data_IF_353650646908
#
_entry.id   IF_353650646908
#
_cell.length_a   1.000
_cell.length_b   1.000
_cell.length_c   1.000
_cell.angle_alpha   90.00
_cell.angle_beta   90.00
_cell.angle_gamma   90.00
#
_symmetry.space_group_name_H-M   'P 1'
#
loop_
_entity.id
_entity.type
_entity.pdbx_description
1 polymer ?
#
# COMPACT_ATOMS: atom_id res chain seq x y z
N UNK A 1 9.82 -8.30 -22.40
CA UNK A 1 10.58 -8.19 -20.99
C UNK A 1 10.82 -6.16 -21.15
N UNK A 2 10.78 -5.55 -20.15
CA UNK A 2 11.54 -4.02 -20.09
C UNK A 2 12.84 -4.21 -19.62
N UNK A 3 13.50 -3.65 -20.23
CA UNK A 3 14.94 -3.72 -19.51
C UNK A 3 14.70 -2.40 -18.20
N UNK A 4 15.27 -3.14 -16.96
CA UNK A 4 15.19 -2.51 -16.35
C UNK A 4 16.13 -1.16 -15.85
N UNK A 5 15.46 -0.04 -15.89
CA UNK A 5 16.19 1.42 -15.77
C UNK A 5 17.68 1.06 -14.49
N UNK A 6 18.51 2.36 -14.87
CA UNK A 6 19.31 2.32 -14.36
C UNK A 6 19.29 2.81 -13.52
N UNK A 7 18.53 3.62 -13.11
CA UNK A 7 18.01 4.56 -11.65
C UNK A 7 17.74 3.47 -10.53
N UNK A 8 17.75 1.96 -10.62
CA UNK A 8 16.63 1.65 -9.97
C UNK A 8 18.26 0.83 -8.97
N UNK A 9 19.16 1.20 -9.78
CA UNK A 9 20.79 1.00 -8.84
C UNK A 9 21.20 1.70 -8.33
N UNK A 10 21.04 2.93 -9.07
CA UNK A 10 22.15 4.62 -8.29
C UNK A 10 21.74 4.65 -6.91
N UNK A 11 22.90 4.60 -6.29
CA UNK A 11 23.16 5.19 -4.77
C UNK A 11 22.44 6.14 -4.19
N UNK A 12 22.02 7.14 -5.20
CA UNK A 12 21.19 8.18 -4.82
C UNK A 12 19.55 8.34 -5.34
N UNK A 13 19.10 7.21 -5.44
CA UNK A 13 17.85 6.67 -6.09
C UNK A 13 17.09 7.80 -5.28
N UNK A 14 16.88 7.88 -3.83
CA UNK A 14 15.50 8.50 -3.26
C UNK A 14 15.58 9.78 -3.52
N UNK A 15 16.83 10.05 -4.02
CA UNK A 15 16.64 11.95 -3.83
C UNK A 15 16.41 12.04 -5.38
N UNK A 16 16.67 10.83 -6.65
CA UNK A 16 16.61 10.71 -8.15
C UNK A 16 14.49 10.99 -7.81
N UNK A 17 14.25 10.01 -7.25
CA UNK A 17 12.30 9.85 -7.10
C UNK A 17 12.10 10.49 -6.83
N UNK A 18 12.78 11.62 -5.79
CA UNK A 18 12.11 12.57 -5.02
C UNK A 18 11.72 13.32 -6.07
N UNK A 19 13.07 13.78 -6.94
CA UNK A 19 13.18 15.02 -7.73
C UNK A 19 11.86 15.06 -8.92
N UNK A 20 11.66 13.69 -9.26
CA UNK A 20 11.07 13.19 -10.08
C UNK A 20 9.29 13.65 -9.95
N UNK A 21 9.58 13.43 -8.76
CA UNK A 21 7.80 13.32 -7.67
C UNK A 21 7.15 14.82 -7.56
N UNK A 22 8.58 15.76 -7.77
CA UNK A 22 8.60 17.08 -7.45
C UNK A 22 8.06 17.52 -9.05
N UNK A 23 8.69 16.94 -9.86
CA UNK A 23 8.16 17.71 -11.30
C UNK A 23 9.22 17.88 -11.95
N UNK A 24 10.47 18.32 -11.37
CA UNK A 24 11.73 18.50 -11.60
C UNK A 24 12.10 18.27 -13.12
N UNK A 25 12.39 19.66 -14.29
CA UNK A 25 13.01 18.67 -15.35
C UNK A 25 14.10 17.97 -15.38
N UNK A 26 13.69 16.37 -16.40
CA UNK A 26 14.41 15.26 -16.83
C UNK A 26 15.89 16.31 -16.79
N UNK A 27 16.22 17.36 -17.42
CA UNK A 27 17.27 17.55 -18.02
C UNK A 27 18.25 18.14 -17.14
N UNK A 28 17.17 18.86 -15.67
CA UNK A 28 18.59 19.50 -14.62
C UNK A 28 18.34 18.23 -13.78
N UNK A 29 17.57 16.82 -13.92
CA UNK A 29 18.09 16.11 -12.93
C UNK A 29 19.23 14.98 -13.41
N UNK A 30 19.13 14.73 -14.97
CA UNK A 30 20.51 14.46 -15.51
C UNK A 30 22.03 14.97 -14.97
N UNK A 31 21.70 16.39 -15.39
CA UNK A 31 23.04 16.94 -14.81
C UNK A 31 23.38 16.85 -13.65
N UNK A 32 22.43 16.60 -12.67
CA UNK A 32 22.63 16.63 -11.72
C UNK A 32 23.19 15.50 -10.64
N UNK A 33 23.00 14.43 -11.47
CA UNK A 33 23.24 13.39 -10.85
C UNK A 33 23.59 11.93 -11.55
N UNK A 34 24.24 12.78 -13.19
CA UNK A 34 24.81 12.08 -13.84
C UNK A 34 24.05 10.81 -14.63
N UNK A 35 22.70 10.88 -14.69
CA UNK A 35 22.18 9.79 -15.41
C UNK A 35 21.17 10.25 -16.78
N UNK A 36 20.90 9.31 -17.33
CA UNK A 36 20.56 9.54 -18.91
C UNK A 36 19.34 10.13 -18.82
N UNK A 37 18.74 10.92 -19.60
CA UNK A 37 17.05 11.66 -19.48
C UNK A 37 16.47 10.12 -20.15
N UNK A 38 17.06 9.34 -20.78
CA UNK A 38 16.21 8.22 -21.34
C UNK A 38 15.93 7.28 -20.11
N UNK A 39 16.85 7.34 -19.34
CA UNK A 39 16.61 6.21 -17.83
C UNK A 39 15.93 7.14 -17.12
N UNK A 40 15.67 8.50 -16.56
CA UNK A 40 14.82 9.37 -16.25
C UNK A 40 13.48 8.63 -16.91
N UNK A 41 13.06 8.91 -18.11
CA UNK A 41 11.76 8.70 -18.24
C UNK A 41 11.48 7.30 -18.35
N UNK A 42 12.02 6.19 -18.22
CA UNK A 42 11.85 4.59 -18.23
C UNK A 42 11.49 4.89 -17.16
N UNK A 43 11.80 5.27 -15.98
CA UNK A 43 12.00 4.81 -14.52
C UNK A 43 10.54 6.16 -14.19
N UNK A 44 10.37 6.51 -14.33
CA UNK A 44 8.91 7.65 -14.19
C UNK A 44 7.51 6.75 -14.51
N UNK A 45 7.75 6.17 -15.71
CA UNK A 45 6.83 5.15 -16.29
C UNK A 45 6.72 3.85 -14.99
N UNK A 46 8.00 3.58 -14.61
CA UNK A 46 7.84 2.55 -13.44
C UNK A 46 7.45 3.19 -12.28
N UNK A 47 7.57 4.12 -11.40
CA UNK A 47 7.92 5.11 -10.19
C UNK A 47 6.00 4.83 -10.03
N UNK A 48 5.81 5.17 -10.79
CA UNK A 48 4.07 5.24 -10.07
C UNK A 48 3.42 3.99 -9.60
N UNK A 49 3.75 3.15 -10.12
CA UNK A 49 3.41 1.58 -10.17
C UNK A 49 4.14 0.84 -8.88
N UNK A 50 5.22 1.37 -8.74
CA UNK A 50 6.02 0.97 -7.34
C UNK A 50 5.82 1.44 -6.08
N UNK A 51 5.43 2.81 -6.02
CA UNK A 51 5.12 4.08 -5.41
C UNK A 51 3.41 3.06 -5.14
N UNK A 52 2.45 2.86 -5.69
CA UNK A 52 0.93 2.54 -5.56
C UNK A 52 1.60 0.93 -4.75
N UNK A 53 2.49 0.25 -5.52
CA UNK A 53 2.42 -0.98 -4.64
C UNK A 53 2.88 -0.59 -3.26
N UNK A 54 4.12 -0.50 -2.88
CA UNK A 54 4.70 0.09 -1.50
C UNK A 54 3.28 0.63 -0.98
N UNK A 55 2.65 1.66 -0.83
CA UNK A 55 1.84 2.43 0.00
C UNK A 55 0.61 0.93 0.46
N UNK A 56 0.18 0.25 -0.83
CA UNK A 56 -0.78 -0.80 -0.57
C UNK A 56 -0.14 -2.05 0.91
N UNK A 57 1.13 -2.34 -0.01
CA UNK A 57 1.75 -3.00 1.41
C UNK A 57 1.86 -2.71 3.13
N UNK A 58 2.03 -1.39 2.34
CA UNK A 58 2.55 -0.57 4.47
C UNK A 58 0.90 -0.33 4.84
N UNK A 59 -0.28 -0.64 4.13
CA UNK A 59 -1.73 -0.04 4.61
C UNK A 59 -1.94 -1.45 4.92
N UNK A 60 -1.64 -2.68 4.23
CA UNK A 60 -1.77 -4.16 4.55
C UNK A 60 -0.93 -4.60 5.87
N UNK A 61 -0.22 -4.20 5.73
CA UNK A 61 0.78 -4.14 7.17
C UNK A 61 0.45 -3.46 8.36
N UNK A 62 -0.16 -2.26 8.16
CA UNK A 62 -1.17 -1.85 8.92
C UNK A 62 -2.34 -2.48 9.95
N UNK A 63 -3.21 -2.88 8.78
CA UNK A 63 -4.29 -3.35 9.00
C UNK A 63 -3.98 -4.56 9.75
N UNK A 64 -2.77 -5.26 9.51
CA UNK A 64 -2.67 -6.37 10.50
C UNK A 64 -2.21 -6.28 11.64
N UNK A 65 -1.43 -5.57 11.71
CA UNK A 65 -0.53 -4.96 13.55
C UNK A 65 -1.59 -4.09 14.01
N UNK A 66 -3.03 -3.75 13.23
CA UNK A 66 -4.53 -2.95 14.23
C UNK A 66 -5.16 -3.97 14.45
N UNK A 67 -5.55 -5.61 13.66
CA UNK A 67 -5.95 -6.42 13.76
C UNK A 67 -5.75 -7.12 15.14
N UNK A 68 -4.44 -7.47 15.00
CA UNK A 68 -3.18 -8.42 15.91
C UNK A 68 -3.52 -7.12 17.31
N UNK A 69 -3.72 -6.02 17.73
CA UNK A 69 -4.39 -4.80 18.54
C UNK A 69 -5.10 -5.20 19.16
N UNK A 70 -6.39 -5.62 18.18
CA UNK A 70 -7.93 -5.51 18.93
C UNK A 70 -7.96 -7.54 19.21
N UNK A 71 -7.50 -8.18 18.66
CA UNK A 71 -7.81 -9.54 19.27
C UNK A 71 -6.66 -9.50 20.70
N UNK A 72 -5.66 -8.78 20.68
CA UNK A 72 -5.14 -8.59 22.54
C UNK A 72 -6.18 -7.99 23.30
N UNK A 73 -7.01 -7.00 22.77
CA UNK A 73 -7.61 -6.13 23.71
C UNK A 73 -9.04 -6.99 24.15
N UNK A 74 -9.38 -7.92 22.79
CA UNK A 74 -10.30 -8.76 22.81
C UNK A 74 -10.09 -10.25 24.13
N UNK A 75 -9.25 -10.54 23.86
CA UNK A 75 -8.43 -11.81 25.00
C UNK A 75 -8.41 -11.02 26.47
N UNK A 76 -7.94 -9.39 26.86
CA UNK A 76 -8.16 -9.01 27.76
C UNK A 76 -9.23 -8.76 28.07
N UNK A 77 -10.35 -8.39 27.82
CA UNK A 77 -11.34 -8.48 27.98
C UNK A 77 -12.38 -9.48 28.17
N UNK A 78 -11.88 -10.65 27.56
CA UNK A 78 -12.66 -11.72 28.01
C UNK A 78 -11.97 -12.48 29.16
N UNK A 79 -10.53 -11.96 29.66
CA UNK A 79 -10.15 -12.34 30.89
C UNK A 79 -10.78 -11.64 31.90
N UNK A 80 -10.99 -10.57 31.76
CA UNK A 80 -11.60 -9.94 33.07
C UNK A 80 -12.78 -10.21 33.13
N UNK A 81 -13.64 -9.61 31.96
CA UNK A 81 -14.69 -10.67 32.42
C UNK A 81 -15.16 -12.02 32.86
N UNK A 82 -14.41 -13.40 32.75
CA UNK A 82 -14.26 -14.36 33.50
C UNK A 82 -13.82 -13.93 34.96
N UNK A 83 -13.20 -13.69 35.42
CA UNK A 83 -12.91 -13.18 36.41
C UNK A 83 -13.85 -12.64 37.56
N UNK A 84 -14.38 -11.51 36.88
CA UNK A 84 -15.53 -10.76 37.16
C UNK A 84 -16.72 -11.71 37.46
N UNK A 85 -17.30 -12.58 36.57
CA UNK A 85 -18.16 -13.58 36.66
C UNK A 85 -17.93 -14.41 38.04
N UNK A 86 -17.01 -15.36 38.36
CA UNK A 86 -16.43 -16.06 39.14
C UNK A 86 -16.62 -15.13 40.45
N UNK A 87 -16.00 -13.71 40.59
CA UNK A 87 -16.36 -12.68 41.59
C UNK A 87 -17.36 -12.33 41.94
N UNK A 88 -18.73 -12.67 40.60
CA UNK A 88 -20.45 -12.18 41.23
C UNK A 88 -20.13 -11.38 40.74
N UNK A 89 -19.23 -10.48 40.18
CA UNK A 89 -20.15 -8.86 39.70
C UNK A 89 -20.00 -9.14 38.49
N UNK A 90 -21.20 -9.64 38.26
CA UNK A 90 -21.98 -9.81 37.19
C UNK A 90 -21.96 -8.91 36.37
N UNK A 91 -22.17 -7.30 36.59
CA UNK A 91 -22.39 -6.08 36.13
C UNK A 91 -21.08 -5.84 35.12
N UNK A 92 -20.13 -5.74 35.71
CA UNK A 92 -18.60 -6.27 35.04
C UNK A 92 -18.46 -7.20 34.00
N UNK A 93 -18.60 -7.65 34.18
CA UNK A 93 -18.91 -9.06 33.77
C UNK A 93 -19.66 -9.19 32.17
N UNK A 94 -20.75 -7.87 32.37
CA UNK A 94 -21.67 -7.83 31.33
C UNK A 94 -21.03 -6.84 30.37
N UNK A 95 -20.56 -5.75 31.30
CA UNK A 95 -19.65 -4.50 30.70
C UNK A 95 -18.71 -5.52 30.18
N UNK A 96 -17.60 -6.42 30.09
CA UNK A 96 -16.91 -7.17 29.09
C UNK A 96 -17.68 -8.00 27.79
N UNK A 97 -18.51 -8.16 27.58
CA UNK A 97 -19.51 -9.30 27.04
C UNK A 97 -19.65 -7.82 26.06
N UNK A 98 -19.95 -6.72 26.35
CA UNK A 98 -20.39 -5.12 25.51
C UNK A 98 -19.52 -5.16 24.86
N UNK A 99 -17.73 -4.86 25.51
CA UNK A 99 -16.53 -4.19 24.94
C UNK A 99 -16.18 -5.32 24.09
N UNK A 100 -16.19 -6.28 24.20
CA UNK A 100 -15.76 -7.86 22.91
C UNK A 100 -16.41 -7.81 22.06
N UNK A 101 -18.16 -7.11 22.04
CA UNK A 101 -18.72 -7.65 20.77
C UNK A 101 -18.11 -6.12 20.13
N UNK A 102 -18.03 -5.24 20.84
CA UNK A 102 -17.82 -3.84 20.14
C UNK A 102 -16.35 -3.89 19.56
N UNK A 103 -15.34 -4.75 20.10
CA UNK A 103 -14.28 -5.48 19.76
C UNK A 103 -13.90 -5.97 18.06
N UNK A 104 -14.84 -7.12 18.06
CA UNK A 104 -15.11 -7.92 17.41
C UNK A 104 -16.09 -6.78 16.00
N UNK A 105 -16.48 -6.33 16.49
CA UNK A 105 -17.23 -5.25 15.45
C UNK A 105 -16.02 -4.37 14.38
N UNK A 106 -15.38 -4.29 15.02
CA UNK A 106 -14.09 -3.50 15.12
C UNK A 106 -13.00 -4.25 14.25
N UNK A 107 -12.68 -5.72 14.31
CA UNK A 107 -12.13 -6.84 13.62
C UNK A 107 -12.63 -6.73 12.09
N UNK A 108 -14.33 -7.20 12.46
CA UNK A 108 -14.80 -7.15 10.77
C UNK A 108 -14.37 -5.94 10.26
N UNK A 109 -14.87 -4.71 10.60
CA UNK A 109 -14.05 -3.50 9.66
C UNK A 109 -13.33 -3.34 8.97
N UNK A 110 -11.87 -4.03 9.94
CA UNK A 110 -10.39 -4.08 9.33
C UNK A 110 -10.17 -5.01 8.58
N UNK A 111 -11.33 -6.40 8.55
CA UNK A 111 -10.99 -7.08 7.79
C UNK A 111 -12.01 -7.28 6.14
N UNK A 112 -13.02 -6.26 6.25
CA UNK A 112 -13.81 -5.62 5.38
C UNK A 112 -12.56 -4.74 4.27
N UNK A 113 -12.22 -3.67 5.11
CA UNK A 113 -11.31 -3.12 4.35
C UNK A 113 -10.23 -3.79 3.76
N UNK A 114 -9.75 -4.65 4.13
CA UNK A 114 -8.28 -5.85 4.03
C UNK A 114 -8.93 -6.15 2.61
N UNK A 115 -10.36 -6.77 2.85
CA UNK A 115 -10.76 -7.83 1.37
C UNK A 115 -11.02 -6.45 0.00
N UNK A 116 -11.46 -5.68 0.79
CA UNK A 116 -11.75 -4.25 -0.90
C UNK A 116 -10.47 -4.28 -1.06
N UNK A 117 -9.07 -4.07 -0.52
CA UNK A 117 -8.24 -3.59 -0.79
C UNK A 117 -7.59 -4.96 -1.39
N UNK A 118 -7.70 -6.10 -1.44
CA UNK A 118 -6.69 -7.02 -1.94
C UNK A 118 -7.80 -7.46 -3.10
N UNK A 119 -8.75 -6.85 -3.36
CA UNK A 119 -9.88 -6.94 -4.33
C UNK A 119 -9.60 -5.82 -5.27
N UNK A 120 -8.87 -4.90 -5.09
CA UNK A 120 -8.91 -3.50 -5.76
C UNK A 120 -7.22 -3.87 -6.58
N UNK A 121 -6.10 -4.87 -5.47
CA UNK A 121 -4.82 -5.38 -6.10
C UNK A 121 -5.07 -6.12 -7.54
N UNK A 122 -6.32 -7.13 -7.22
CA UNK A 122 -6.38 -8.33 -8.05
C UNK A 122 -6.59 -7.54 -9.59
N UNK A 123 -7.85 -6.49 -9.36
CA UNK A 123 -8.40 -5.55 -10.17
C UNK A 123 -7.52 -4.78 -11.46
N UNK A 124 -6.07 -4.56 -10.48
CA UNK A 124 -5.47 -3.65 -11.37
C UNK A 124 -4.33 -4.70 -11.80
N UNK A 125 -4.19 -5.70 -11.09
CA UNK A 125 -3.26 -6.56 -11.74
C UNK A 125 -3.74 -7.27 -13.08
N UNK A 126 -5.13 -7.47 -13.73
CA UNK A 126 -5.90 -7.65 -14.49
C UNK A 126 -5.75 -6.31 -15.90
N UNK A 127 -6.03 -5.20 -15.04
CA UNK A 127 -5.91 -4.04 -16.04
C UNK A 127 -4.20 -3.56 -16.68
N UNK A 128 -3.03 -4.42 -16.37
CA UNK A 128 -1.49 -4.23 -16.91
C UNK A 128 -1.51 -4.02 -18.81
N UNK A 129 -1.36 -2.87 -19.02
CA UNK A 129 -1.56 -2.43 -20.46
C UNK A 129 -0.46 -3.11 -21.47
N UNK A 130 -1.14 -4.74 -22.07
CA UNK A 130 -1.16 -5.15 -23.15
C UNK A 130 -1.39 -4.27 -24.62
N UNK A 131 -2.62 -3.29 -24.29
CA UNK A 131 -3.19 -2.56 -25.70
C UNK A 131 -2.76 -1.16 -25.62
N UNK A 132 -1.74 -0.56 -25.87
CA UNK A 132 -1.34 0.92 -26.42
C UNK A 132 -1.94 0.54 -27.90
N UNK A 133 -2.69 0.63 -28.71
CA UNK A 133 -2.74 0.93 -29.87
C UNK A 133 -1.11 1.81 -30.79
N UNK A 134 -0.27 0.91 -31.36
CA UNK A 134 0.27 1.77 -32.16
C UNK A 134 0.07 2.87 -33.06
N UNK A 135 0.08 4.29 -32.41
CA UNK A 135 -0.57 5.57 -33.35
C UNK A 135 0.77 5.32 -34.15
N UNK A 136 0.48 4.71 -35.47
CA UNK A 136 1.29 4.81 -37.31
C UNK A 136 1.50 5.48 -37.67
N UNK A 137 1.90 6.92 -36.84
CA UNK A 137 1.91 7.87 -38.13
C UNK A 137 2.35 7.49 -38.99
N UNK A 138 1.66 7.67 -40.49
CA UNK A 138 2.37 7.64 -41.45
C UNK A 138 2.85 8.70 -41.81
N UNK A 139 3.75 8.98 -42.09
CA UNK A 139 4.60 10.56 -42.38
C UNK A 139 5.23 9.66 -43.88
N UNK A 140 4.60 9.54 -44.87
CA UNK A 140 5.15 9.37 -46.01
C UNK A 140 4.50 10.66 -47.04
N UNK A 141 5.62 11.56 -47.67
CA UNK A 141 5.46 12.48 -48.72
C UNK A 141 5.56 13.91 -48.71
N UNK A 142 6.94 13.93 -48.82
CA UNK A 142 8.16 15.00 -49.38
C UNK A 142 9.15 14.33 -50.32
#
# INVERSE_FOLDING_TARGET
MTRPSSIVTHPQRDAIETALLNGTPFRNIAEQFGVSITALSRHKGTLAGTIAKASASECTSRADALRAKIERLEHKAESLGEKAEKDGDLKTALAAVRERARLLELGLKVADALEIQQRIEALEASITPEQSPEIKTEMGGF
#
